data_IF_163576763145
#
_entry.id   IF_163576763145
#
_cell.length_a   1.000
_cell.length_b   1.000
_cell.length_c   1.000
_cell.angle_alpha   90.00
_cell.angle_beta   90.00
_cell.angle_gamma   90.00
#
_symmetry.space_group_name_H-M   'P 1'
#
loop_
_entity.id
_entity.type
_entity.pdbx_description
1 polymer ?
#
# COMPACT_ATOMS: atom_id res chain seq x y z
N UNK A 1 -0.81 -21.97 -17.24
CA UNK A 1 0.93 -21.36 -17.37
C UNK A 1 0.77 -20.10 -16.67
N UNK A 2 -0.03 -18.87 -17.57
CA UNK A 2 -0.33 -17.86 -17.04
C UNK A 2 -1.32 -17.85 -15.67
N UNK A 3 -2.10 -18.33 -15.30
CA UNK A 3 -3.06 -17.96 -14.58
C UNK A 3 -2.61 -18.88 -13.28
N UNK A 4 -1.81 -19.74 -13.00
CA UNK A 4 -1.31 -20.14 -11.77
C UNK A 4 -0.23 -18.88 -11.49
N UNK A 5 0.74 -18.60 -12.28
CA UNK A 5 1.76 -17.16 -12.18
C UNK A 5 1.13 -16.20 -11.29
N UNK A 6 0.28 -15.86 -11.81
CA UNK A 6 -0.59 -14.39 -11.62
C UNK A 6 -1.67 -14.73 -10.24
N UNK A 7 -1.96 -15.97 -9.94
CA UNK A 7 -2.51 -16.54 -8.87
C UNK A 7 -1.90 -16.54 -7.86
N UNK A 8 -0.20 -16.97 -7.84
CA UNK A 8 0.69 -16.79 -7.11
C UNK A 8 1.12 -15.02 -6.48
N UNK A 9 1.57 -14.35 -7.62
CA UNK A 9 1.52 -12.75 -7.40
C UNK A 9 0.80 -12.07 -6.76
N UNK A 10 -0.80 -12.95 -7.25
CA UNK A 10 -1.83 -11.92 -6.64
C UNK A 10 -2.19 -12.74 -5.21
N UNK A 11 -1.71 -13.82 -4.92
CA UNK A 11 -1.93 -14.16 -3.38
C UNK A 11 -0.67 -13.61 -2.41
N UNK A 12 0.52 -13.88 -3.26
CA UNK A 12 2.07 -12.78 -2.86
C UNK A 12 1.29 -11.55 -1.92
N UNK A 13 0.66 -10.53 -3.15
CA UNK A 13 0.86 -8.75 -2.56
C UNK A 13 -0.39 -9.04 -1.78
N UNK A 14 -1.01 -9.79 -1.16
CA UNK A 14 -2.44 -10.16 -0.48
C UNK A 14 -1.77 -9.94 0.98
N UNK A 15 -1.05 -11.47 1.23
CA UNK A 15 0.32 -12.00 2.18
C UNK A 15 1.03 -11.01 3.02
N UNK A 16 1.70 -10.22 1.95
CA UNK A 16 2.74 -8.70 2.11
C UNK A 16 1.59 -7.66 2.35
N UNK A 17 0.77 -7.41 1.91
CA UNK A 17 -0.22 -6.26 2.61
C UNK A 17 0.38 -5.64 4.09
N UNK A 18 -0.09 -6.80 4.30
CA UNK A 18 0.13 -6.47 5.85
C UNK A 18 1.06 -6.01 6.56
N UNK A 19 2.30 -6.60 6.04
CA UNK A 19 3.86 -6.07 6.50
C UNK A 19 4.07 -4.77 6.06
N UNK A 20 3.52 -4.28 4.74
CA UNK A 20 4.07 -3.04 4.52
C UNK A 20 2.86 -2.29 5.64
N UNK A 21 1.98 -1.82 6.09
CA UNK A 21 1.39 -0.85 7.32
C UNK A 21 2.68 -0.72 8.21
N UNK A 22 3.05 -1.52 9.24
CA UNK A 22 4.13 -1.64 10.16
C UNK A 22 5.46 -1.07 9.85
N UNK A 23 5.84 -1.48 8.26
CA UNK A 23 6.88 -0.82 7.51
C UNK A 23 7.19 0.55 7.24
N UNK A 24 5.72 1.18 7.09
CA UNK A 24 5.76 2.01 6.31
C UNK A 24 5.38 3.73 7.60
N UNK A 25 4.87 2.78 8.93
CA UNK A 25 4.42 3.79 9.81
C UNK A 25 3.10 3.70 9.85
N UNK A 26 2.37 3.12 9.25
CA UNK A 26 0.81 3.30 8.67
C UNK A 26 -0.14 2.74 9.60
N UNK A 27 -1.31 3.07 10.30
CA UNK A 27 -2.48 2.74 10.98
C UNK A 27 -3.08 1.64 10.42
N UNK A 28 -3.72 0.49 10.41
CA UNK A 28 -4.84 0.09 9.83
C UNK A 28 -6.03 0.79 9.58
N UNK A 29 -6.36 1.84 9.92
CA UNK A 29 -7.58 2.71 9.66
C UNK A 29 -7.73 3.34 8.45
N UNK A 30 -8.82 4.19 7.73
CA UNK A 30 -9.43 4.14 6.47
C UNK A 30 -8.23 4.94 6.20
N UNK A 31 -7.85 6.07 7.09
CA UNK A 31 -6.59 7.08 6.30
C UNK A 31 -5.53 5.96 6.28
N UNK A 32 -4.70 4.99 7.22
CA UNK A 32 -3.61 4.47 6.76
C UNK A 32 -3.50 3.37 5.69
N UNK A 33 -4.66 2.92 5.37
CA UNK A 33 -5.39 1.88 4.08
C UNK A 33 -5.01 2.59 2.87
N UNK A 34 -5.68 3.97 2.84
CA UNK A 34 -6.03 4.32 1.64
C UNK A 34 -3.94 4.99 1.30
N UNK A 35 -3.48 5.79 2.34
CA UNK A 35 -2.16 5.67 2.49
C UNK A 35 -1.01 4.99 1.79
N UNK A 36 -1.40 3.84 2.33
CA UNK A 36 -0.90 2.79 2.09
C UNK A 36 -0.85 2.01 0.30
N UNK A 37 -2.24 2.22 -0.06
CA UNK A 37 -3.10 1.76 -1.73
C UNK A 37 -2.18 2.88 -2.62
N UNK A 38 -1.83 4.09 -2.07
CA UNK A 38 -0.97 5.14 -2.84
C UNK A 38 0.62 4.16 -3.00
N UNK A 39 0.99 3.79 -1.79
CA UNK A 39 2.51 3.49 -2.02
C UNK A 39 2.54 2.34 -3.30
N UNK A 40 1.38 1.11 -2.63
CA UNK A 40 0.87 -0.13 -3.65
C UNK A 40 0.87 0.33 -5.03
N UNK A 41 -0.21 1.37 -5.44
CA UNK A 41 -0.18 1.88 -6.62
C UNK A 41 1.31 2.31 -7.41
N UNK A 42 1.78 2.90 -6.48
CA UNK A 42 3.63 3.58 -7.02
C UNK A 42 4.54 2.01 -7.33
N UNK A 43 4.11 1.14 -6.70
CA UNK A 43 4.95 -0.17 -6.98
C UNK A 43 4.25 -1.24 -7.62
N UNK A 44 3.09 -1.38 -8.02
CA UNK A 44 2.35 -2.62 -8.72
C UNK A 44 1.50 -2.03 -10.04
N UNK A 45 1.62 -0.45 -9.89
CA UNK A 45 0.74 0.05 -11.01
C UNK A 45 -0.71 -0.38 -10.82
N UNK A 46 -1.13 -0.81 -10.08
CA UNK A 46 -2.53 -1.96 -10.52
C UNK A 46 -3.84 -1.03 -10.55
N UNK A 47 -4.62 -0.68 -11.64
CA UNK A 47 -5.72 -0.47 -11.15
C UNK A 47 -7.10 -0.09 -10.13
N UNK A 48 -6.89 -1.08 -9.24
CA UNK A 48 -7.94 -0.89 -8.20
C UNK A 48 -6.70 -0.57 -6.95
N UNK A 49 -5.94 0.46 -7.07
CA UNK A 49 -5.29 1.10 -5.94
C UNK A 49 -5.83 2.53 -5.84
N UNK A 50 -5.88 2.76 -6.98
CA UNK A 50 -6.28 4.54 -7.70
C UNK A 50 -7.38 4.36 -7.77
N UNK A 51 -8.83 3.06 -8.05
CA UNK A 51 -10.51 3.05 -7.83
C UNK A 51 -10.24 3.46 -6.22
N UNK A 52 -9.54 2.54 -5.45
CA UNK A 52 -9.73 2.38 -3.97
C UNK A 52 -9.32 3.96 -3.09
N UNK A 53 -8.64 4.22 -3.53
CA UNK A 53 -7.93 5.99 -2.81
C UNK A 53 -9.20 6.94 -3.28
N UNK A 54 -9.45 7.04 -4.74
CA UNK A 54 -10.56 7.93 -5.12
C UNK A 54 -11.89 7.54 -4.77
N UNK A 55 -11.97 6.45 -4.37
CA UNK A 55 -13.38 5.91 -3.34
C UNK A 55 -13.43 5.99 -2.21
N UNK A 56 -12.10 6.16 -1.64
CA UNK A 56 -12.40 5.62 -0.19
C UNK A 56 -11.83 7.36 0.60
N UNK A 57 -11.46 7.93 -0.64
CA UNK A 57 -11.37 9.53 -0.29
C UNK A 57 -12.57 10.19 -0.30
N UNK A 58 -13.58 9.45 -1.23
CA UNK A 58 -14.79 10.38 -1.15
C UNK A 58 -15.81 9.98 0.25
N UNK A 59 -15.41 9.15 1.10
CA UNK A 59 -16.10 8.79 2.01
C UNK A 59 -15.38 10.06 3.18
N UNK A 60 -14.60 9.87 2.94
CA UNK A 60 -13.94 11.26 3.98
C UNK A 60 -14.88 12.64 4.81
N UNK A 61 -14.67 12.72 5.64
CA UNK A 61 -15.43 14.52 6.26
C UNK A 61 -13.95 15.24 5.93
N UNK A 62 -14.76 16.40 5.50
CA UNK A 62 -13.27 17.30 5.16
C UNK A 62 -12.36 17.83 5.97
N UNK A 63 -12.17 17.87 7.02
CA UNK A 63 -10.99 17.52 7.99
C UNK A 63 -10.03 15.84 7.38
N UNK A 64 -10.62 14.88 7.52
CA UNK A 64 -9.73 14.10 7.20
C UNK A 64 -9.15 13.77 5.49
N UNK A 65 -9.99 14.75 4.81
CA UNK A 65 -9.41 14.56 3.44
C UNK A 65 -8.50 15.55 3.22
N UNK A 66 -8.29 16.62 4.12
CA UNK A 66 -7.39 17.90 3.98
C UNK A 66 -6.01 17.25 4.80
N UNK A 67 -6.01 16.61 5.93
CA UNK A 67 -5.33 15.38 6.81
C UNK A 67 -4.43 14.59 5.50
N UNK A 68 -5.10 13.96 4.89
CA UNK A 68 -4.97 12.71 4.10
C UNK A 68 -4.35 13.03 2.52
N UNK A 69 -4.74 14.48 2.10
CA UNK A 69 -3.93 14.96 0.96
C UNK A 69 -2.73 15.84 1.53
N UNK A 70 -2.91 16.61 2.64
CA UNK A 70 -1.71 17.36 3.02
C UNK A 70 -0.80 16.46 3.67
N UNK A 71 -0.60 15.60 4.35
CA UNK A 71 0.22 14.76 5.15
C UNK A 71 0.48 13.23 4.32
N UNK A 72 -0.55 12.36 4.30
CA UNK A 72 -0.60 11.12 4.16
C UNK A 72 0.02 10.80 2.68
N UNK A 73 -0.67 11.85 1.82
CA UNK A 73 -0.48 11.54 0.12
C UNK A 73 1.01 11.66 -0.53
N UNK A 74 1.14 12.31 0.05
CA UNK A 74 2.49 13.47 -0.75
C UNK A 74 3.68 12.51 0.25
N UNK A 75 3.80 12.07 1.16
CA UNK A 75 4.42 11.12 1.76
C UNK A 75 4.23 9.77 1.61
N UNK A 76 2.96 9.07 1.19
CA UNK A 76 3.04 7.78 0.28
C UNK A 76 3.70 7.75 -0.70
N UNK A 77 3.47 8.86 -1.68
CA UNK A 77 3.65 8.67 -2.92
C UNK A 77 5.74 8.89 -3.38
N UNK A 78 5.86 9.95 -1.96
CA UNK A 78 7.53 9.83 -2.17
C UNK A 78 7.89 8.80 -1.35
N UNK A 79 7.03 8.07 -0.83
CA UNK A 79 7.60 6.54 0.09
C UNK A 79 7.54 5.51 -0.83
N UNK A 80 6.89 5.76 -2.06
CA UNK A 80 6.53 4.17 -2.61
C UNK A 80 7.78 4.71 -3.92
N UNK A 81 7.77 5.96 -4.05
CA UNK A 81 9.06 6.27 -5.46
C UNK A 81 10.40 5.65 -5.06
N UNK A 82 10.71 5.62 -3.57
CA UNK A 82 11.89 5.45 -2.94
C UNK A 82 12.09 4.50 -2.59
N UNK A 83 10.87 3.33 -2.09
CA UNK A 83 11.21 1.91 -1.90
C UNK A 83 11.90 1.13 -2.97
N UNK A 84 12.33 0.34 -2.36
CA UNK A 84 12.61 -1.04 -3.37
C UNK A 84 11.42 -1.76 -3.95
N UNK A 85 11.52 -2.34 -4.68
CA UNK A 85 10.61 -3.29 -5.42
C UNK A 85 9.86 -4.25 -4.08
N UNK A 86 8.88 -4.00 -3.91
CA UNK A 86 8.65 -4.27 -2.48
C UNK A 86 8.23 -6.01 -2.00
N UNK A 87 7.45 -6.00 -3.66
CA UNK A 87 7.06 -7.64 -3.64
C UNK A 87 8.05 -8.92 -4.33
N UNK A 88 10.10 -8.24 -4.11
CA UNK A 88 10.77 -9.46 -4.29
C UNK A 88 11.33 -9.11 -3.14
N UNK A 89 10.98 -8.66 -1.77
CA UNK A 89 11.51 -8.75 -0.88
C UNK A 89 11.25 -9.89 -0.06
N UNK A 90 12.29 -10.87 0.30
CA UNK A 90 11.87 -11.87 0.91
C UNK A 90 11.62 -11.82 2.91
N UNK A 91 10.51 -11.47 3.06
CA UNK A 91 10.02 -10.49 3.91
C UNK A 91 10.46 -11.81 5.43
N UNK A 92 10.50 -13.46 4.82
CA UNK A 92 10.36 -14.53 5.78
C UNK A 92 11.24 -14.80 6.53
N UNK A 93 12.76 -14.10 6.04
CA UNK A 93 14.15 -14.21 6.71
C UNK A 93 14.40 -13.27 7.24
N UNK A 94 13.32 -12.14 7.62
CA UNK A 94 13.38 -11.14 8.32
C UNK A 94 13.07 -10.93 9.58
N UNK A 95 11.97 -11.81 9.86
CA UNK A 95 11.23 -12.13 11.08
C UNK A 95 11.79 -12.37 12.22
N UNK A 96 13.16 -13.03 12.39
CA UNK A 96 14.16 -13.17 13.50
C UNK A 96 14.61 -11.74 13.67
N UNK A 97 14.80 -10.79 13.11
CA UNK A 97 15.51 -9.38 13.29
C UNK A 97 15.06 -8.09 13.69
N UNK A 98 13.75 -8.22 14.34
CA UNK A 98 12.84 -7.45 14.40
C UNK A 98 12.45 -7.59 15.86
#
# INVERSE_FOLDING_TARGET
>A
METEELAYVAMRAREVHDFWHPLFGLPTNLIGELALKVIEFEQMLLPMCFVSVTGGTARFSDRQRSLFYKHYFCCAVRAGMKATDLMCVYYEKHFMKI
#
